data_IF_186474323826
#
_entry.id   IF_186474323826
#
_cell.length_a   1.000
_cell.length_b   1.000
_cell.length_c   1.000
_cell.angle_alpha   90.00
_cell.angle_beta   90.00
_cell.angle_gamma   90.00
#
_symmetry.space_group_name_H-M   'P 1'
#
loop_
_entity.id
_entity.type
_entity.pdbx_description
1 polymer ?
#
# COMPACT_ATOMS: atom_id res chain seq x y z
N UNK A 1 -31.12 -3.06 35.91
CA UNK A 1 -29.94 -2.74 35.28
C UNK A 1 -30.16 -4.21 34.45
N UNK A 2 -30.00 -4.03 33.15
CA UNK A 2 -30.02 -4.49 31.88
C UNK A 2 -28.52 -4.78 31.53
N UNK A 3 -27.74 -5.50 31.74
CA UNK A 3 -26.20 -5.41 30.65
C UNK A 3 -26.79 -5.88 29.56
N UNK A 4 -26.68 -5.26 28.34
CA UNK A 4 -26.59 -5.63 26.79
C UNK A 4 -25.15 -5.50 26.53
N UNK A 5 -25.10 -7.39 26.10
CA UNK A 5 -23.85 -8.01 25.64
C UNK A 5 -24.42 -7.56 24.15
N UNK A 6 -22.87 -6.59 23.58
CA UNK A 6 -22.89 -6.88 22.09
C UNK A 6 -22.04 -7.93 21.32
N UNK A 7 -22.65 -9.31 21.27
CA UNK A 7 -21.73 -9.77 20.57
C UNK A 7 -21.58 -9.62 18.73
N UNK A 8 -20.26 -9.16 18.36
CA UNK A 8 -19.89 -8.92 17.46
C UNK A 8 -20.04 -10.12 16.74
N UNK A 9 -21.32 -10.76 15.93
CA UNK A 9 -21.45 -11.84 15.17
C UNK A 9 -20.12 -11.44 13.98
N UNK A 10 -19.27 -12.20 13.29
CA UNK A 10 -18.68 -12.22 12.30
C UNK A 10 -19.72 -12.30 11.34
N UNK A 11 -19.90 -11.41 10.60
CA UNK A 11 -21.17 -11.93 9.53
C UNK A 11 -20.42 -11.19 8.24
N UNK A 12 -20.91 -12.52 7.11
CA UNK A 12 -20.11 -12.09 5.97
C UNK A 12 -20.40 -10.91 5.09
N UNK A 13 -18.89 -10.65 4.31
CA UNK A 13 -18.68 -9.78 3.94
C UNK A 13 -19.45 -9.43 2.58
N UNK A 14 -20.85 -8.19 3.40
CA UNK A 14 -21.28 -7.10 2.83
C UNK A 14 -20.70 -5.63 2.65
N UNK A 15 -20.53 -5.53 1.57
CA UNK A 15 -20.04 -4.10 1.73
C UNK A 15 -21.21 -3.08 2.50
N UNK A 16 -20.17 -2.56 3.47
CA UNK A 16 -20.58 -1.64 4.12
C UNK A 16 -21.13 -0.03 3.58
N UNK A 17 -22.98 0.29 2.98
CA UNK A 17 -23.01 1.50 2.05
C UNK A 17 -22.10 2.30 2.87
N UNK A 18 -21.22 3.03 2.01
CA UNK A 18 -21.29 4.90 1.91
C UNK A 18 -22.42 5.52 2.70
N UNK A 19 -22.22 5.98 4.30
CA UNK A 19 -23.66 6.94 4.91
C UNK A 19 -24.06 8.34 4.07
N UNK A 20 -25.66 8.01 3.58
CA UNK A 20 -26.90 8.54 2.55
C UNK A 20 -26.69 9.83 2.65
N UNK A 21 -25.95 10.30 4.20
CA UNK A 21 -25.84 12.16 4.40
C UNK A 21 -24.72 12.66 3.55
N UNK A 22 -23.60 11.35 2.92
CA UNK A 22 -22.45 11.97 2.89
C UNK A 22 -22.51 12.68 1.34
N UNK A 23 -21.83 13.73 1.29
CA UNK A 23 -21.61 14.76 0.45
C UNK A 23 -20.17 14.68 -0.15
N UNK A 24 -20.09 14.82 -1.51
CA UNK A 24 -18.65 14.88 -1.75
C UNK A 24 -17.14 14.85 -1.36
N UNK A 25 -17.51 16.81 -0.06
CA UNK A 25 -16.34 16.85 0.23
C UNK A 25 -16.46 16.16 1.61
N UNK A 26 -17.16 14.85 2.11
CA UNK A 26 -17.22 14.01 3.35
C UNK A 26 -16.20 12.97 2.53
N UNK A 27 -17.03 12.59 1.37
CA UNK A 27 -16.08 11.19 0.85
C UNK A 27 -14.55 11.75 1.16
N UNK A 28 -13.99 13.41 0.47
CA UNK A 28 -12.79 12.91 -0.03
C UNK A 28 -12.28 13.47 1.38
N UNK A 29 -12.77 13.72 2.33
CA UNK A 29 -12.01 13.88 3.47
C UNK A 29 -11.53 12.62 4.35
N UNK A 30 -13.07 11.45 3.88
CA UNK A 30 -12.90 9.93 4.26
C UNK A 30 -11.53 9.46 3.81
N UNK A 31 -11.25 9.77 2.41
CA UNK A 31 -10.12 9.08 1.02
C UNK A 31 -8.70 9.99 1.65
N UNK A 32 -8.57 10.91 2.63
CA UNK A 32 -7.80 11.60 3.17
C UNK A 32 -7.35 12.82 2.60
N UNK A 33 -8.28 13.47 1.83
CA UNK A 33 -8.05 14.65 1.06
C UNK A 33 -7.61 14.49 -0.39
N UNK A 34 -7.85 13.53 -0.72
CA UNK A 34 -7.30 13.42 -2.15
C UNK A 34 -7.85 14.15 -3.21
N UNK A 35 -6.82 14.47 -4.07
CA UNK A 35 -8.29 15.36 -5.44
C UNK A 35 -9.56 14.28 -6.30
N UNK A 36 -10.51 15.17 -6.58
CA UNK A 36 -11.68 14.59 -6.52
C UNK A 36 -11.80 14.08 -7.74
N UNK A 37 -11.07 14.22 -8.89
CA UNK A 37 -10.79 13.51 -10.62
C UNK A 37 -10.00 12.21 -10.31
N UNK A 38 -9.26 12.08 -8.95
CA UNK A 38 -8.88 10.87 -9.15
C UNK A 38 -9.39 9.64 -8.34
N UNK A 39 -11.26 10.22 -7.67
CA UNK A 39 -12.44 9.34 -7.18
C UNK A 39 -13.20 8.53 -8.38
N UNK A 40 -13.35 7.49 -9.12
CA UNK A 40 -14.39 7.15 -9.54
C UNK A 40 -15.68 6.77 -8.90
N UNK A 41 -16.92 7.10 -9.72
CA UNK A 41 -17.71 6.96 -9.27
C UNK A 41 -18.50 5.98 -10.03
N UNK A 42 -18.31 5.05 -10.26
CA UNK A 42 -18.41 3.91 -11.29
C UNK A 42 -17.75 2.86 -10.95
N UNK A 43 -18.14 1.60 -10.16
CA UNK A 43 -19.02 1.38 -9.59
C UNK A 43 -19.70 2.54 -8.57
N UNK A 44 -21.14 2.82 -8.33
CA UNK A 44 -21.20 3.64 -6.99
C UNK A 44 -20.18 3.37 -5.46
N UNK A 45 -19.74 4.92 -5.20
CA UNK A 45 -18.78 4.59 -4.08
C UNK A 45 -19.33 3.88 -2.96
N UNK A 46 -18.55 2.91 -2.74
CA UNK A 46 -18.55 1.94 -1.24
C UNK A 46 -19.28 0.69 -1.93
N UNK A 47 -19.49 0.29 -3.47
CA UNK A 47 -19.94 -0.73 -3.52
C UNK A 47 -18.75 -1.30 -4.58
N UNK A 48 -17.65 -1.17 -4.86
CA UNK A 48 -16.52 -1.63 -5.83
C UNK A 48 -16.31 -2.66 -5.08
N UNK A 49 -15.62 -3.53 -5.77
CA UNK A 49 -14.79 -5.09 -5.82
C UNK A 49 -13.55 -5.09 -5.83
N UNK A 50 -12.85 -6.09 -5.93
CA UNK A 50 -11.09 -6.54 -6.32
C UNK A 50 -11.85 -6.29 -7.84
N UNK A 51 -12.48 -6.91 -8.13
CA UNK A 51 -12.72 -7.72 -9.70
C UNK A 51 -12.99 -6.40 -10.11
N UNK A 52 -13.47 -5.01 -9.92
CA UNK A 52 -13.62 -3.93 -10.40
C UNK A 52 -12.11 -2.70 -10.54
N UNK A 53 -10.95 -3.27 -9.89
CA UNK A 53 -10.29 -3.00 -9.93
C UNK A 53 -8.99 -3.24 -10.97
N UNK A 54 -9.66 -4.92 -11.34
CA UNK A 54 -9.32 -5.66 -12.51
C UNK A 54 -9.92 -5.50 -13.41
N UNK A 55 -10.87 -4.91 -13.63
CA UNK A 55 -11.61 -4.57 -14.98
C UNK A 55 -11.10 -2.56 -15.49
N UNK A 56 -10.44 -2.01 -14.06
CA UNK A 56 -10.11 -0.70 -14.66
C UNK A 56 -8.38 -0.55 -15.27
N UNK A 57 -7.70 -1.73 -14.70
CA UNK A 57 -6.92 -1.72 -15.36
C UNK A 57 -6.47 -2.74 -16.53
N UNK A 58 -7.56 -3.28 -17.01
CA UNK A 58 -7.17 -4.17 -17.83
C UNK A 58 -8.26 -3.48 -19.30
N UNK A 59 -9.21 -2.72 -19.11
CA UNK A 59 -10.20 -2.21 -19.94
C UNK A 59 -10.64 -0.39 -19.27
N UNK A 60 -10.11 0.25 -18.23
CA UNK A 60 -10.13 1.17 -17.86
C UNK A 60 -9.25 1.98 -18.40
N UNK A 61 -9.49 3.68 -17.99
CA UNK A 61 -8.39 4.68 -17.70
C UNK A 61 -7.01 4.46 -16.96
N UNK A 62 -6.78 3.40 -16.72
CA UNK A 62 -5.45 2.95 -15.37
C UNK A 62 -5.72 2.94 -14.27
N UNK A 63 -4.59 2.35 -13.57
CA UNK A 63 -4.59 1.93 -12.12
C UNK A 63 -5.48 2.34 -11.59
N UNK A 64 -6.30 1.52 -10.72
CA UNK A 64 -6.86 2.19 -9.54
C UNK A 64 -6.71 0.70 -8.57
N UNK A 65 -6.61 1.65 -6.96
CA UNK A 65 -6.87 0.58 -5.86
C UNK A 65 -8.09 1.12 -5.19
N UNK A 66 -8.83 -0.27 -4.11
CA UNK A 66 -9.49 0.26 -3.93
C UNK A 66 -9.91 0.19 -2.10
N UNK A 67 -10.52 1.25 -1.71
CA UNK A 67 -9.98 1.52 -0.52
C UNK A 67 -11.87 2.20 -0.01
N UNK A 68 -12.30 1.34 0.98
CA UNK A 68 -14.10 0.97 1.45
C UNK A 68 -14.62 0.93 0.24
N UNK A 69 -14.46 -0.12 -0.45
CA UNK A 69 -15.47 -0.15 -1.55
C UNK A 69 -15.23 1.38 -2.54
N UNK A 70 -14.57 1.84 -2.69
CA UNK A 70 -14.41 3.35 -3.53
C UNK A 70 -13.29 3.11 -4.55
N UNK A 71 -13.41 3.20 -5.91
CA UNK A 71 -11.90 3.01 -7.11
C UNK A 71 -11.10 4.73 -6.54
N UNK A 72 -10.11 4.46 -6.24
CA UNK A 72 -9.31 5.52 -6.50
C UNK A 72 -8.51 5.62 -7.08
N UNK A 73 -8.16 6.41 -8.41
CA UNK A 73 -6.62 6.33 -9.40
C UNK A 73 -5.79 6.62 -8.41
N UNK A 74 -4.62 5.63 -8.96
CA UNK A 74 -3.63 5.90 -8.30
C UNK A 74 -2.42 7.11 -8.49
N UNK A 75 -1.70 8.07 -7.67
CA UNK A 75 -1.02 9.04 -8.56
C UNK A 75 0.04 8.00 -8.92
N UNK A 76 1.02 8.57 -9.81
CA UNK A 76 2.03 8.02 -10.61
C UNK A 76 2.68 9.19 -11.44
N UNK A 77 4.05 8.99 -11.06
CA UNK A 77 5.03 10.28 -11.93
C UNK A 77 6.31 9.19 -12.20
N UNK A 78 6.63 10.10 -13.42
CA UNK A 78 7.82 9.44 -13.49
C UNK A 78 9.14 9.17 -13.03
N UNK A 79 9.57 10.34 -11.97
CA UNK A 79 10.36 10.50 -10.74
C UNK A 79 9.97 9.08 -9.74
N UNK A 80 8.71 9.02 -8.98
CA UNK A 80 8.72 8.15 -8.31
C UNK A 80 8.46 6.70 -9.25
N UNK A 81 8.42 6.43 -10.39
CA UNK A 81 8.52 5.39 -10.77
C UNK A 81 10.48 4.88 -11.13
N UNK A 82 11.19 6.11 -11.27
CA UNK A 82 12.80 6.08 -10.68
C UNK A 82 13.08 5.31 -10.03
N UNK A 83 12.80 5.84 -8.70
CA UNK A 83 12.21 5.53 -7.01
C UNK A 83 12.09 4.15 -7.05
N UNK A 84 11.32 3.59 -7.37
CA UNK A 84 10.50 2.49 -6.95
C UNK A 84 11.39 1.36 -8.13
N UNK A 85 12.29 1.41 -9.03
CA UNK A 85 12.62 0.66 -9.73
C UNK A 85 14.13 0.79 -8.85
N UNK A 86 14.50 1.78 -8.33
CA UNK A 86 15.93 1.43 -7.60
C UNK A 86 15.63 0.84 -6.38
N UNK A 87 15.09 0.84 -5.98
CA UNK A 87 13.85 0.11 -4.65
C UNK A 87 14.28 -1.12 -5.09
N UNK A 88 13.00 -1.53 -5.94
CA UNK A 88 12.64 -3.55 -6.04
C UNK A 88 14.51 -3.57 -6.91
N UNK A 89 14.78 -2.89 -7.52
CA UNK A 89 16.61 -3.47 -7.86
C UNK A 89 17.38 -3.68 -6.87
N UNK A 90 17.40 -2.84 -5.71
CA UNK A 90 18.09 -3.42 -4.42
C UNK A 90 17.80 -4.75 -4.20
N UNK A 91 16.31 -4.65 -3.56
CA UNK A 91 15.64 -6.12 -3.01
C UNK A 91 16.03 -7.27 -3.71
N UNK A 92 15.49 -7.31 -5.10
CA UNK A 92 15.61 -8.23 -6.32
C UNK A 92 17.30 -8.66 -6.11
N UNK A 93 18.30 -7.93 -6.49
CA UNK A 93 19.86 -8.04 -6.30
C UNK A 93 20.17 -9.30 -4.96
N UNK A 94 19.51 -8.59 -3.76
CA UNK A 94 19.74 -9.38 -2.37
C UNK A 94 18.87 -10.07 -1.75
N UNK A 95 17.73 -10.84 -2.85
CA UNK A 95 16.96 -11.78 -3.07
C UNK A 95 17.48 -12.83 -3.45
N UNK A 96 18.27 -12.70 -4.74
CA UNK A 96 19.16 -13.96 -5.44
C UNK A 96 20.15 -14.90 -5.06
N UNK A 97 21.19 -13.62 -3.46
CA UNK A 97 21.48 -14.97 -2.73
C UNK A 97 20.77 -15.00 -1.29
N UNK A 98 19.48 -14.82 -1.05
CA UNK A 98 19.06 -14.42 -0.06
C UNK A 98 17.24 -14.89 -0.33
N UNK A 99 16.93 -16.07 -0.69
CA UNK A 99 15.69 -16.34 -1.70
C UNK A 99 14.43 -16.51 -0.65
N UNK A 100 14.33 -15.56 -0.14
CA UNK A 100 13.18 -15.71 1.16
C UNK A 100 11.98 -15.35 0.90
N UNK A 101 11.45 -14.40 -0.69
CA UNK A 101 10.39 -14.32 -1.49
C UNK A 101 10.34 -13.40 -2.39
N UNK A 102 9.43 -13.04 -2.74
CA UNK A 102 9.24 -12.20 -4.35
C UNK A 102 9.04 -10.64 -4.11
N UNK A 103 9.15 -10.26 -5.39
CA UNK A 103 9.13 -8.61 -4.99
C UNK A 103 8.43 -8.41 -6.58
N UNK A 104 6.97 -7.63 -6.22
CA UNK A 104 5.81 -6.95 -7.20
C UNK A 104 6.44 -5.25 -7.36
N UNK A 105 6.16 -4.98 -8.26
CA UNK A 105 6.23 -3.31 -9.15
C UNK A 105 4.79 -2.90 -8.85
N UNK A 106 4.85 -1.64 -9.62
CA UNK A 106 3.85 -0.44 -9.03
C UNK A 106 2.26 -0.98 -9.36
N UNK A 107 2.34 -2.30 -10.46
CA UNK A 107 1.37 -2.71 -11.05
C UNK A 107 0.47 -4.38 -10.23
N UNK A 108 1.25 -4.78 -9.48
CA UNK A 108 1.00 -6.04 -8.29
C UNK A 108 0.10 -5.28 -7.39
N UNK A 109 -1.13 -5.69 -7.84
CA UNK A 109 -2.41 -5.10 -7.01
C UNK A 109 -2.72 -6.37 -5.93
N UNK A 110 -2.83 -6.00 -4.34
CA UNK A 110 -3.11 -6.73 -3.22
C UNK A 110 -4.20 -6.83 -2.69
N UNK A 111 -5.03 -7.38 -2.56
CA UNK A 111 -6.22 -7.46 -1.74
C UNK A 111 -5.60 -7.60 0.14
N UNK A 112 -5.86 -6.72 0.85
CA UNK A 112 -5.52 -6.57 2.25
C UNK A 112 -7.03 -6.90 2.55
N UNK A 113 -8.17 -6.82 2.13
CA UNK A 113 -9.63 -6.56 3.11
C UNK A 113 -10.50 -7.03 1.74
N UNK A 114 -12.02 -6.93 2.22
CA UNK A 114 -13.01 -7.34 0.94
C UNK A 114 -13.36 -6.03 0.79
N UNK A 115 -12.81 -5.20 0.74
CA UNK A 115 -13.14 -3.26 0.43
C UNK A 115 -11.87 -2.89 0.19
N UNK A 116 -10.96 -3.54 0.39
CA UNK A 116 -9.26 -2.80 0.60
C UNK A 116 -8.44 -3.63 -0.37
N UNK A 117 -7.93 -3.16 -1.69
CA UNK A 117 -6.83 -3.18 -2.53
C UNK A 117 -5.82 -2.09 -2.59
N UNK A 118 -4.97 -2.50 -2.27
CA UNK A 118 -3.72 -1.54 -3.20
C UNK A 118 -2.59 -2.04 -3.80
N UNK A 119 -1.82 -1.25 -4.45
CA UNK A 119 -0.79 -1.33 -5.34
C UNK A 119 0.40 -0.58 -4.90
N UNK A 120 1.08 -1.15 -3.80
CA UNK A 120 2.54 -0.71 -3.84
C UNK A 120 3.01 -0.40 -4.45
N UNK A 121 4.09 0.81 -4.83
CA UNK A 121 5.28 1.15 -5.36
C UNK A 121 6.50 0.10 -5.85
N UNK A 122 6.54 -0.81 -4.60
CA UNK A 122 7.11 -1.84 -4.54
C UNK A 122 6.41 -2.95 -3.30
N UNK A 123 6.41 -4.13 -3.53
CA UNK A 123 6.09 -4.59 -2.56
C UNK A 123 7.45 -5.67 -2.50
N UNK A 124 7.65 -6.54 -1.14
CA UNK A 124 8.12 -7.85 -1.16
C UNK A 124 7.45 -8.83 0.20
N UNK A 125 6.96 -10.16 -0.46
CA UNK A 125 5.94 -10.98 0.15
C UNK A 125 6.51 -12.36 0.28
N UNK A 126 7.05 -12.56 1.40
CA UNK A 126 8.05 -13.75 2.05
C UNK A 126 7.12 -14.99 1.30
N UNK A 127 7.97 -16.09 0.64
CA UNK A 127 7.26 -17.31 0.79
C UNK A 127 6.32 -18.37 1.55
N UNK A 128 6.34 -18.01 2.60
CA UNK A 128 5.41 -18.61 3.94
C UNK A 128 4.05 -17.58 3.57
N UNK A 129 3.55 -16.58 2.74
CA UNK A 129 2.20 -15.93 2.56
C UNK A 129 1.78 -16.90 1.69
N UNK A 130 2.75 -17.89 1.07
CA UNK A 130 1.85 -18.90 -0.67
C UNK A 130 2.10 -19.58 -0.16
N UNK A 131 0.47 -20.59 0.16
CA UNK A 131 0.94 -21.96 0.12
C UNK A 131 1.23 -22.77 -0.56
N UNK A 132 2.10 -23.84 -0.19
CA UNK A 132 3.13 -24.85 -0.86
C UNK A 132 3.75 -23.60 -1.83
N UNK A 133 4.37 -22.45 -1.67
CA UNK A 133 5.11 -21.96 -2.25
C UNK A 133 4.87 -21.26 -3.91
N UNK A 134 3.60 -21.54 -4.26
CA UNK A 134 2.86 -21.28 -5.15
C UNK A 134 2.50 -20.13 -5.45
N UNK A 135 2.76 -19.24 -6.28
CA UNK A 135 2.67 -17.99 -6.59
C UNK A 135 0.33 -18.04 -7.36
N UNK A 136 -0.29 -17.29 -7.08
CA UNK A 136 -1.70 -17.35 -7.49
C UNK A 136 -1.51 -16.88 -8.50
N UNK A 137 -2.55 -17.04 -9.73
CA UNK A 137 -2.95 -16.92 -11.14
C UNK A 137 -3.54 -15.75 -11.41
N UNK A 138 -4.40 -15.35 -10.32
CA UNK A 138 -5.22 -14.57 -10.07
C UNK A 138 -4.40 -13.26 -10.69
N UNK A 139 -5.00 -12.09 -11.52
CA UNK A 139 -4.28 -10.46 -11.21
C UNK A 139 -4.38 -9.71 -10.18
N UNK A 140 -5.53 -9.87 -9.01
CA UNK A 140 -5.01 -9.35 -7.87
C UNK A 140 -5.38 -10.45 -6.96
N UNK A 141 -3.83 -10.25 -6.10
CA UNK A 141 -3.59 -11.33 -5.08
C UNK A 141 -4.06 -11.05 -3.75
N UNK A 142 -4.97 -12.02 -3.22
CA UNK A 142 -5.16 -11.84 -2.14
C UNK A 142 -4.41 -12.64 -0.95
N UNK A 143 -3.16 -11.59 -0.87
CA UNK A 143 -2.12 -11.42 0.37
C UNK A 143 -1.55 -10.33 0.84
N UNK A 144 -1.30 -10.44 2.04
CA UNK A 144 -0.66 -9.59 2.41
C UNK A 144 1.08 -8.87 2.43
N UNK A 145 1.61 -7.83 1.79
CA UNK A 145 3.20 -7.82 1.94
C UNK A 145 3.62 -7.75 3.37
N UNK A 146 4.75 -8.29 3.26
CA UNK A 146 5.88 -8.57 4.36
C UNK A 146 6.19 -7.06 4.46
N UNK A 147 6.77 -6.23 3.30
CA UNK A 147 7.24 -4.90 3.10
C UNK A 147 5.83 -4.28 2.20
N UNK A 148 5.82 -2.69 2.44
CA UNK A 148 5.02 -2.35 1.38
C UNK A 148 6.13 -1.23 1.13
N UNK A 149 6.18 -0.61 0.17
CA UNK A 149 6.65 0.77 -0.48
C UNK A 149 6.08 1.64 -0.85
N UNK A 150 5.97 2.95 -0.68
CA UNK A 150 5.26 3.59 -1.45
C UNK A 150 6.21 4.83 -1.63
N UNK A 151 6.34 6.05 -2.94
CA UNK A 151 6.91 6.87 -3.17
C UNK A 151 6.06 7.92 -3.25
N UNK A 152 6.29 9.00 -2.57
CA UNK A 152 5.05 9.89 -2.54
C UNK A 152 5.74 10.97 -3.96
N UNK A 153 4.18 11.21 -4.44
CA UNK A 153 4.30 12.04 -5.76
C UNK A 153 3.40 13.39 -5.37
N UNK A 154 3.56 14.10 -6.19
CA UNK A 154 3.04 15.94 -5.86
C UNK A 154 1.44 15.72 -5.84
N UNK A 155 0.84 14.50 -6.45
CA UNK A 155 -0.69 14.32 -6.33
C UNK A 155 -1.42 13.94 -4.96
N UNK A 156 -0.08 13.07 -3.84
CA UNK A 156 -0.70 12.77 -2.78
C UNK A 156 -0.78 13.84 -1.87
N UNK A 157 -1.66 13.79 -1.00
CA UNK A 157 -1.61 14.12 0.77
C UNK A 157 -0.82 13.63 1.72
N UNK A 158 -0.47 14.31 2.76
CA UNK A 158 -0.22 13.33 3.98
C UNK A 158 -1.04 12.90 4.40
N UNK A 159 -1.97 13.09 4.60
CA UNK A 159 -3.08 12.15 5.49
C UNK A 159 -3.49 10.57 4.69
N UNK A 160 -3.20 11.01 3.03
CA UNK A 160 -3.63 9.73 2.20
C UNK A 160 -2.12 8.42 2.28
N UNK A 161 -1.09 8.75 2.55
CA UNK A 161 -0.18 8.30 2.87
C UNK A 161 -0.13 7.40 4.52
N UNK A 162 -0.50 8.28 5.34
CA UNK A 162 -0.56 8.26 6.78
C UNK A 162 -1.95 7.08 6.71
N UNK A 163 -3.30 6.81 5.91
CA UNK A 163 -4.04 5.74 5.70
C UNK A 163 -3.50 4.59 5.07
N UNK A 164 -3.01 4.96 4.30
CA UNK A 164 -2.16 3.70 3.63
C UNK A 164 -0.93 3.18 4.77
N UNK A 165 -0.54 3.71 5.00
CA UNK A 165 0.09 3.07 6.59
C UNK A 165 -0.28 2.24 7.15
N UNK A 166 -1.46 3.21 7.73
CA UNK A 166 -2.50 1.78 8.42
C UNK A 166 -3.15 0.76 8.10
N UNK A 167 -3.48 1.17 6.40
CA UNK A 167 -4.33 0.08 5.97
C UNK A 167 -2.80 -1.03 5.81
N UNK A 168 -2.09 -0.64 5.63
CA UNK A 168 -0.85 -2.34 5.58
C UNK A 168 -0.52 -2.74 6.69
N UNK A 169 -0.50 -1.88 7.88
CA UNK A 169 0.15 -2.53 9.43
C UNK A 169 -1.35 -3.09 9.74
N UNK A 170 -2.37 -2.37 9.54
CA UNK A 170 -3.77 -3.39 9.77
C UNK A 170 -4.53 -4.68 9.45
N UNK A 171 -3.62 -4.36 8.00
CA UNK A 171 -3.98 -5.80 7.35
C UNK A 171 -2.95 -7.13 7.84
N UNK A 172 -1.75 -6.50 8.57
CA UNK A 172 -0.85 -7.75 8.81
C UNK A 172 0.41 -7.27 8.14
N UNK A 173 0.57 -6.35 7.49
CA UNK A 173 2.13 -5.67 6.95
C UNK A 173 3.59 -5.88 8.08
N UNK A 174 4.01 -6.28 8.13
CA UNK A 174 5.69 -6.01 9.08
C UNK A 174 5.94 -5.03 9.15
N UNK A 175 6.32 -4.34 7.87
CA UNK A 175 7.03 -2.97 7.67
C UNK A 175 6.29 -2.13 6.24
N UNK A 176 6.19 -0.98 6.33
CA UNK A 176 6.08 0.20 5.03
C UNK A 176 7.13 1.20 5.02
N UNK A 177 7.47 1.56 4.22
CA UNK A 177 8.49 2.88 3.71
C UNK A 177 7.65 3.28 2.89
N UNK A 178 7.83 4.40 3.17
CA UNK A 178 7.50 6.27 2.39
C UNK A 178 8.17 6.76 2.23
N UNK A 179 8.58 6.66 1.10
CA UNK A 179 9.78 7.56 0.79
C UNK A 179 9.49 8.69 -0.32
N UNK A 180 9.78 9.80 -0.24
CA UNK A 180 9.81 11.43 -0.46
C UNK A 180 11.36 11.86 -1.41
N UNK A 181 10.83 11.57 -2.65
CA UNK A 181 11.73 11.87 -3.55
C UNK A 181 12.39 13.84 -3.93
N UNK A 182 11.10 14.43 -3.16
CA UNK A 182 11.11 15.78 -2.89
C UNK A 182 12.09 16.49 -1.85
N UNK A 183 12.07 15.74 -0.65
CA UNK A 183 13.26 15.80 0.34
C UNK A 183 13.85 15.16 0.45
N UNK A 184 13.97 13.95 -0.31
CA UNK A 184 15.12 13.06 -0.29
C UNK A 184 15.16 12.68 1.34
N UNK A 185 13.59 11.92 1.37
CA UNK A 185 14.02 11.89 3.20
C UNK A 185 12.92 10.28 3.21
N UNK A 186 12.87 9.36 4.06
CA UNK A 186 12.09 8.16 3.98
C UNK A 186 11.47 8.32 5.59
N UNK A 187 10.53 7.51 5.20
CA UNK A 187 9.88 7.19 6.58
C UNK A 187 9.02 5.62 6.97
N UNK A 188 10.48 5.07 7.79
CA UNK A 188 9.85 3.47 7.97
C UNK A 188 8.72 3.30 9.14
N UNK A 189 8.00 2.93 9.36
CA UNK A 189 6.70 2.27 9.76
C UNK A 189 6.68 0.59 9.92
N UNK A 190 7.50 -0.20 11.17
CA UNK A 190 7.13 -0.91 11.54
C UNK A 190 6.14 -1.49 12.05
N UNK A 191 5.89 -2.60 11.87
CA UNK A 191 4.77 -3.01 12.91
C UNK A 191 5.15 -3.36 14.87
N UNK A 192 4.71 -3.17 16.07
CA UNK A 192 4.83 -3.26 16.67
C UNK A 192 3.89 -4.18 17.65
N UNK A 193 4.35 -4.84 19.11
CA UNK A 193 3.18 -5.30 19.78
C UNK A 193 2.57 -4.70 20.50
N UNK A 194 1.75 -4.49 20.91
CA UNK A 194 0.23 -5.16 20.29
C UNK A 194 -0.44 -3.45 19.57
N UNK A 195 -0.57 -3.61 18.35
CA UNK A 195 -1.68 -2.18 17.56
C UNK A 195 -0.08 -0.70 17.77
N UNK A 196 0.72 -1.30 18.15
CA UNK A 196 1.99 -0.18 17.65
C UNK A 196 2.46 0.13 16.96
N UNK A 197 2.93 1.12 16.03
CA UNK A 197 3.76 1.10 15.38
C UNK A 197 5.05 2.39 15.64
N UNK A 198 6.45 1.34 15.20
CA UNK A 198 7.20 2.42 15.93
C UNK A 198 7.74 3.41 14.17
N UNK A 199 7.51 4.60 14.31
CA UNK A 199 8.15 5.31 12.87
C UNK A 199 9.52 5.90 13.33
N UNK A 200 10.62 5.72 11.88
CA UNK A 200 11.99 6.18 12.25
C UNK A 200 11.51 6.85 11.15
N UNK A 201 12.23 8.04 11.15
CA UNK A 201 12.95 9.46 10.14
C UNK A 201 14.08 9.23 9.50
N UNK A 202 14.66 8.83 8.46
CA UNK A 202 15.70 8.48 8.10
C UNK A 202 15.59 9.80 6.94
N UNK A 203 16.79 10.80 6.94
CA UNK A 203 17.39 11.47 5.89
C UNK A 203 18.46 10.76 4.68
N UNK A 204 18.70 12.00 4.07
CA UNK A 204 19.27 11.57 2.76
C UNK A 204 20.67 11.08 2.88
N UNK A 205 21.30 10.78 4.05
CA UNK A 205 22.58 10.01 4.27
C UNK A 205 22.25 8.56 5.15
N UNK A 206 21.23 8.46 5.53
CA UNK A 206 20.75 7.35 6.26
C UNK A 206 20.36 5.96 5.53
N UNK A 207 20.18 5.22 6.14
CA UNK A 207 19.96 3.62 5.52
C UNK A 207 18.50 3.32 5.72
N UNK A 208 17.65 2.80 5.18
CA UNK A 208 16.88 2.07 5.20
C UNK A 208 17.11 0.78 5.42
N UNK A 209 16.71 0.11 6.78
CA UNK A 209 16.44 -1.14 7.28
C UNK A 209 15.50 -2.35 7.41
N UNK A 210 15.36 -3.21 6.66
CA UNK A 210 14.44 -3.73 7.10
C UNK A 210 14.49 -5.17 7.97
N UNK A 211 14.74 -4.97 8.74
CA UNK A 211 15.27 -5.42 10.39
C UNK A 211 14.92 -6.82 9.94
N UNK A 212 13.77 -7.67 10.72
CA UNK A 212 13.47 -9.29 10.24
C UNK A 212 12.83 -9.75 8.81
N UNK A 213 11.90 -8.39 8.63
CA UNK A 213 11.51 -8.96 7.35
C UNK A 213 12.26 -9.06 6.19
N UNK A 214 13.52 -8.91 5.93
CA UNK A 214 14.75 -9.05 5.23
C UNK A 214 16.05 -8.77 6.27
N UNK A 215 16.24 -10.23 7.10
CA UNK A 215 17.58 -10.03 7.76
C UNK A 215 18.85 -9.77 7.14
N UNK A 216 19.28 -8.56 7.38
CA UNK A 216 20.76 -7.82 7.00
C UNK A 216 20.35 -7.40 5.99
N UNK A 217 19.50 -7.57 4.70
CA UNK A 217 19.27 -5.72 4.35
C UNK A 217 19.53 -4.38 4.28
N UNK A 218 20.13 -4.04 4.05
CA UNK A 218 20.37 -2.61 4.03
C UNK A 218 20.40 -1.47 2.89
N UNK A 219 19.71 -0.54 2.69
CA UNK A 219 19.84 -0.24 1.64
C UNK A 219 19.80 1.65 1.49
N UNK A 220 21.33 1.99 1.33
CA UNK A 220 21.33 3.41 1.51
C UNK A 220 20.27 4.23 0.82
N UNK A 221 19.72 4.98 1.59
CA UNK A 221 18.67 6.22 1.07
C UNK A 221 19.66 7.21 -0.36
N UNK A 222 20.49 7.58 -0.23
CA UNK A 222 21.19 7.92 -1.44
C UNK A 222 21.63 7.31 -2.42
N UNK A 223 21.07 6.21 -2.69
CA UNK A 223 21.85 5.23 -4.08
C UNK A 223 20.78 5.57 -4.79
N UNK A 224 19.48 5.43 -4.50
CA UNK A 224 17.90 5.92 -5.19
C UNK A 224 17.72 7.46 -5.40
N UNK A 225 18.46 7.67 -4.99
CA UNK A 225 18.24 9.15 -5.68
C UNK A 225 19.18 9.80 -6.44
N UNK A 226 20.14 8.84 -7.38
CA UNK A 226 21.66 9.29 -7.97
C UNK A 226 20.53 9.84 -9.63
N UNK A 227 21.69 10.77 -9.57
CA UNK A 227 21.01 11.19 -10.90
C UNK A 227 19.98 13.00 -10.65
N UNK A 228 19.46 12.79 -9.83
CA UNK A 228 18.09 14.22 -9.28
C UNK A 228 19.30 15.25 -9.25
N UNK A 229 19.13 16.38 -9.49
CA UNK A 229 19.12 17.82 -9.57
C UNK A 229 19.22 18.19 -8.27
N UNK A 230 19.62 18.52 -7.20
CA UNK A 230 19.31 19.61 -6.44
C UNK A 230 18.61 20.54 -6.80
#
# INVERSE_FOLDING_TARGET
MVTISSGIAAGAGGALPLPQTWTLGDLQRHLGGIAVDRVRLYPPPGTGTADDTDQMQTSGPGLCELVDGILVEKAMGTLESLVAMEVAFALRTWLELHPLGVVLGADGLLQLGPQLVRGPDVSFICWERFPERKLPVERVWAVVPDLAVEVVSPGNTAAEMERKVADYLGAGARLVWIIDPSTRTAVAHAAGAPATSTRTLIDATGDLLAGEVLPGFTLKLATIFRGQSR
#
